data_IF_904295135643
#
_entry.id   IF_904295135643
#
_cell.length_a   1.000
_cell.length_b   1.000
_cell.length_c   1.000
_cell.angle_alpha   90.00
_cell.angle_beta   90.00
_cell.angle_gamma   90.00
#
_symmetry.space_group_name_H-M   'P 1'
#
loop_
_entity.id
_entity.type
_entity.pdbx_description
1 polymer ?
#
# COMPACT_ATOMS: atom_id res chain seq x y z
N UNK A 1 -79.48 -45.45 21.56
CA UNK A 1 -78.00 -45.68 20.76
C UNK A 1 -77.12 -44.87 20.05
N UNK A 2 -76.36 -44.82 20.80
CA UNK A 2 -75.03 -45.55 21.25
C UNK A 2 -74.06 -45.04 21.78
N UNK A 3 -73.59 -45.09 23.43
CA UNK A 3 -72.06 -45.02 23.80
C UNK A 3 -71.49 -44.43 23.71
N UNK A 4 -70.74 -43.30 23.87
CA UNK A 4 -70.37 -43.48 25.37
C UNK A 4 -68.51 -43.43 25.42
N UNK A 5 -67.86 -43.12 26.40
CA UNK A 5 -66.26 -42.97 26.36
C UNK A 5 -65.62 -42.01 25.98
N UNK A 6 -65.26 -41.34 27.02
CA UNK A 6 -64.03 -40.55 27.93
C UNK A 6 -62.65 -41.03 26.66
N UNK A 7 -61.85 -39.59 26.67
CA UNK A 7 -60.61 -39.55 26.50
C UNK A 7 -60.43 -37.78 26.38
N UNK A 8 -60.96 -37.10 26.64
CA UNK A 8 -60.75 -35.47 27.71
C UNK A 8 -59.79 -35.87 29.13
N UNK A 9 -58.41 -36.39 28.48
CA UNK A 9 -57.26 -36.41 29.12
C UNK A 9 -56.32 -37.29 28.41
N UNK A 10 -55.00 -36.50 28.14
CA UNK A 10 -53.98 -36.92 27.54
C UNK A 10 -53.70 -35.86 26.13
N UNK A 11 -53.90 -34.84 26.01
CA UNK A 11 -53.30 -33.77 25.26
C UNK A 11 -52.60 -32.38 25.90
N UNK A 12 -52.07 -32.45 26.98
CA UNK A 12 -51.68 -31.33 27.60
C UNK A 12 -50.29 -31.67 28.16
N UNK A 13 -49.34 -32.20 27.51
CA UNK A 13 -48.14 -32.18 27.81
C UNK A 13 -46.83 -32.94 27.09
N UNK A 14 -46.88 -32.27 25.69
CA UNK A 14 -46.07 -33.12 24.69
C UNK A 14 -45.52 -31.93 23.73
N UNK A 15 -45.02 -30.89 24.21
CA UNK A 15 -44.51 -29.89 23.39
C UNK A 15 -42.63 -29.64 24.09
N UNK A 16 -42.60 -30.82 24.57
CA UNK A 16 -40.67 -30.89 25.32
C UNK A 16 -39.99 -30.77 24.09
N UNK A 17 -39.16 -29.92 23.91
CA UNK A 17 -37.89 -29.62 23.92
C UNK A 17 -37.06 -30.76 22.47
N UNK A 18 -36.75 -30.26 21.38
CA UNK A 18 -36.02 -30.70 20.56
C UNK A 18 -35.65 -29.60 19.61
N UNK A 19 -34.46 -28.97 20.13
CA UNK A 19 -33.17 -28.47 18.96
C UNK A 19 -32.62 -27.18 19.67
N UNK A 20 -32.47 -27.03 21.06
CA UNK A 20 -30.80 -26.48 21.38
C UNK A 20 -29.66 -27.77 20.89
N UNK A 21 -29.16 -27.27 19.73
CA UNK A 21 -28.15 -27.90 19.29
C UNK A 21 -27.81 -27.51 17.76
N UNK A 22 -28.24 -26.26 17.33
CA UNK A 22 -27.54 -26.21 16.03
C UNK A 22 -26.66 -25.00 15.95
N UNK A 23 -25.29 -25.75 15.65
CA UNK A 23 -24.00 -24.95 16.35
C UNK A 23 -23.93 -23.58 15.50
N UNK A 24 -23.33 -22.97 16.91
CA UNK A 24 -22.58 -21.32 16.48
C UNK A 24 -21.82 -22.03 15.23
N UNK A 25 -21.89 -20.82 14.00
CA UNK A 25 -21.15 -20.97 13.29
C UNK A 25 -21.56 -19.71 12.06
N UNK A 26 -22.76 -19.16 12.28
CA UNK A 26 -22.21 -17.74 11.71
C UNK A 26 -22.21 -17.40 11.55
N UNK A 27 -20.80 -16.51 11.27
CA UNK A 27 -20.17 -15.19 11.06
C UNK A 27 -19.56 -15.08 9.35
N UNK A 28 -19.59 -13.46 9.38
CA UNK A 28 -19.37 -13.16 7.98
C UNK A 28 -20.72 -13.07 7.00
N UNK A 29 -21.70 -12.42 7.09
CA UNK A 29 -22.64 -11.53 6.29
C UNK A 29 -23.18 -10.43 7.29
N UNK A 30 -22.35 -9.53 7.64
CA UNK A 30 -23.25 -8.46 8.11
C UNK A 30 -23.61 -7.43 7.22
N UNK A 31 -24.73 -6.73 7.13
CA UNK A 31 -24.82 -5.77 6.21
C UNK A 31 -23.26 -4.78 5.54
N UNK A 32 -23.56 -4.65 4.41
CA UNK A 32 -22.32 -3.39 4.00
C UNK A 32 -22.30 -2.73 5.22
N UNK A 33 -21.01 -1.95 5.21
CA UNK A 33 -20.81 -0.69 6.02
C UNK A 33 -21.50 0.49 5.33
N UNK A 34 -22.66 0.79 5.38
CA UNK A 34 -22.73 2.26 5.66
C UNK A 34 -21.96 3.43 5.43
N UNK A 35 -21.85 4.28 4.31
CA UNK A 35 -20.81 5.51 4.17
C UNK A 35 -20.91 6.14 5.53
N UNK A 36 -20.76 6.80 6.15
CA UNK A 36 -20.66 7.69 7.35
C UNK A 36 -21.62 7.71 8.44
N UNK A 37 -21.32 6.07 8.92
CA UNK A 37 -21.60 5.38 10.01
C UNK A 37 -20.03 4.64 10.60
N UNK A 38 -19.44 5.20 12.11
CA UNK A 38 -18.52 4.37 12.64
C UNK A 38 -18.85 2.61 12.63
N UNK A 39 -17.90 2.38 11.86
CA UNK A 39 -17.73 0.87 12.14
C UNK A 39 -17.67 0.03 13.56
N UNK A 40 -16.97 0.47 13.97
CA UNK A 40 -16.18 0.15 15.46
C UNK A 40 -17.40 -0.05 16.33
N UNK A 41 -18.43 0.38 16.68
CA UNK A 41 -19.90 0.01 17.54
C UNK A 41 -20.50 -1.18 16.74
N UNK A 42 -20.88 -0.99 15.70
CA UNK A 42 -20.94 -2.31 14.61
C UNK A 42 -20.88 -3.15 14.92
N UNK A 43 -19.43 -3.29 15.38
CA UNK A 43 -18.70 -4.71 14.57
C UNK A 43 -18.36 -5.07 16.24
N UNK A 44 -17.90 -4.53 17.44
CA UNK A 44 -17.03 -4.38 18.40
C UNK A 44 -18.26 -5.58 19.26
N UNK A 45 -17.65 -7.04 19.61
CA UNK A 45 -18.37 -7.29 20.62
C UNK A 45 -17.42 -7.28 21.34
N UNK A 46 -17.80 -7.93 23.12
CA UNK A 46 -17.11 -8.17 24.14
C UNK A 46 -16.26 -8.85 24.09
N UNK A 47 -16.49 -10.29 22.87
CA UNK A 47 -15.87 -11.57 22.93
C UNK A 47 -14.54 -10.65 22.06
N UNK A 48 -15.34 -10.20 20.44
CA UNK A 48 -13.70 -9.82 19.40
C UNK A 48 -12.97 -8.65 20.41
N UNK A 49 -13.39 -7.83 20.98
CA UNK A 49 -12.50 -7.14 22.21
C UNK A 49 -11.59 -7.72 23.13
N UNK A 50 -11.86 -9.23 23.53
CA UNK A 50 -10.63 -9.88 24.66
C UNK A 50 -9.83 -10.76 23.34
N UNK A 51 -10.28 -10.74 21.96
CA UNK A 51 -9.57 -11.10 20.90
C UNK A 51 -8.10 -10.26 20.77
N UNK A 52 -9.07 -9.34 20.40
CA UNK A 52 -7.80 -7.81 19.95
C UNK A 52 -7.22 -7.30 21.37
N UNK A 53 -7.71 -7.04 22.71
CA UNK A 53 -7.13 -7.01 23.86
C UNK A 53 -7.42 -7.83 24.77
N UNK A 54 -6.37 -9.13 25.54
CA UNK A 54 -6.95 -9.90 26.17
C UNK A 54 -6.97 -9.00 27.51
N UNK A 55 -7.52 -9.42 28.94
CA UNK A 55 -7.47 -8.38 29.73
C UNK A 55 -8.52 -7.20 29.73
N UNK A 56 -8.56 -6.36 28.51
CA UNK A 56 -9.13 -5.47 28.39
C UNK A 56 -10.67 -5.60 29.22
N UNK A 57 -11.11 -3.86 30.14
CA UNK A 57 -11.71 -4.58 30.79
C UNK A 57 -13.28 -3.50 30.40
N UNK A 58 -12.81 -2.46 29.43
CA UNK A 58 -13.78 -1.43 28.98
C UNK A 58 -13.36 -0.54 27.61
N UNK A 59 -14.38 -0.02 26.80
CA UNK A 59 -14.44 0.32 26.04
C UNK A 59 -14.46 1.74 26.14
N UNK A 60 -13.79 3.17 25.45
CA UNK A 60 -14.42 4.11 25.96
C UNK A 60 -15.44 4.80 24.41
N UNK A 61 -15.76 5.90 24.11
CA UNK A 61 -16.48 6.42 23.20
C UNK A 61 -15.40 6.26 21.84
N UNK A 62 -16.49 6.25 20.64
CA UNK A 62 -15.64 5.96 19.29
C UNK A 62 -15.32 7.90 19.27
N UNK A 63 -13.99 7.93 19.33
CA UNK A 63 -14.14 9.42 18.69
C UNK A 63 -12.50 9.89 17.70
N UNK A 64 -12.38 11.15 17.59
CA UNK A 64 -11.19 11.62 17.19
C UNK A 64 -11.33 11.44 15.62
N UNK A 65 -10.53 12.49 14.57
CA UNK A 65 -10.04 11.84 13.79
C UNK A 65 -8.75 11.14 13.29
N UNK A 66 -8.17 9.99 12.61
CA UNK A 66 -9.36 9.37 12.18
C UNK A 66 -10.22 8.43 13.56
N UNK A 67 -12.05 8.05 13.43
CA UNK A 67 -12.29 7.46 14.27
C UNK A 67 -11.54 6.43 15.43
N UNK A 68 -11.74 6.45 16.47
CA UNK A 68 -10.69 4.92 17.21
C UNK A 68 -11.82 5.33 18.65
N UNK A 69 -11.73 3.82 19.41
CA UNK A 69 -12.44 3.99 20.60
C UNK A 69 -10.97 3.60 21.56
N UNK A 70 -10.93 4.30 22.67
CA UNK A 70 -9.83 4.13 23.95
C UNK A 70 -10.36 2.95 24.67
N UNK A 71 -8.93 2.10 24.80
CA UNK A 71 -9.43 0.58 25.52
C UNK A 71 -8.84 0.59 26.97
N UNK A 72 -9.81 0.09 27.82
CA UNK A 72 -8.91 0.48 29.26
C UNK A 72 -9.07 -1.34 30.21
N UNK A 73 -7.90 -1.20 30.87
CA UNK A 73 -7.78 -2.07 31.85
C UNK A 73 -8.16 -1.56 33.48
N UNK A 74 -8.72 -1.71 33.86
CA UNK A 74 -9.34 -0.96 35.70
C UNK A 74 -9.45 0.50 34.72
N UNK A 75 -8.62 1.60 35.46
CA UNK A 75 -8.92 3.07 35.30
C UNK A 75 -7.45 3.60 33.63
N UNK A 76 -6.75 2.42 33.66
CA UNK A 76 -5.44 2.40 32.86
C UNK A 76 -5.59 2.26 31.65
N UNK A 77 -5.80 3.37 30.31
CA UNK A 77 -5.85 2.93 28.95
C UNK A 77 -4.68 2.00 28.42
N UNK A 78 -4.95 1.32 27.49
CA UNK A 78 -4.30 0.43 27.27
C UNK A 78 -3.98 -0.04 26.11
N UNK A 79 -4.61 1.01 24.93
CA UNK A 79 -4.66 1.18 23.93
C UNK A 79 -5.73 1.86 22.76
N UNK A 80 -6.01 1.81 21.83
CA UNK A 80 -7.15 2.15 21.05
C UNK A 80 -7.64 0.89 20.14
N UNK A 81 -9.00 0.68 19.51
CA UNK A 81 -9.37 -0.38 18.76
C UNK A 81 -9.69 0.81 18.08
N UNK A 82 -9.27 0.45 16.33
CA UNK A 82 -10.02 1.38 15.31
C UNK A 82 -10.08 0.68 14.49
N UNK A 83 -11.38 0.56 13.05
CA UNK A 83 -11.58 0.49 11.77
C UNK A 83 -10.94 0.19 10.99
N UNK A 84 -10.57 -0.74 10.26
CA UNK A 84 -9.78 -0.34 8.72
C UNK A 84 -10.70 0.53 8.01
N UNK A 85 -11.90 0.03 7.82
CA UNK A 85 -12.87 0.70 7.01
C UNK A 85 -13.31 2.55 7.22
N UNK A 86 -13.24 2.54 8.61
CA UNK A 86 -13.47 3.69 9.02
C UNK A 86 -11.90 5.27 8.67
N UNK A 87 -10.72 4.48 9.12
CA UNK A 87 -9.75 4.99 8.99
C UNK A 87 -8.79 4.97 7.64
N UNK A 88 -8.82 3.72 6.17
CA UNK A 88 -8.57 4.08 5.06
C UNK A 88 -9.13 3.37 3.92
N UNK A 89 -10.72 3.22 4.38
CA UNK A 89 -11.94 2.86 3.50
C UNK A 89 -11.41 1.43 2.84
N UNK A 90 -10.85 0.58 3.24
CA UNK A 90 -9.80 -0.50 3.33
C UNK A 90 -11.44 -1.81 2.23
N UNK A 91 -10.87 -1.93 1.36
CA UNK A 91 -11.23 -2.45 -0.25
C UNK A 91 -10.48 -4.29 -0.25
N UNK A 92 -11.45 -5.02 -0.35
CA UNK A 92 -10.64 -6.42 -1.09
C UNK A 92 -10.25 -6.49 -2.49
N UNK A 93 -10.02 -7.68 -3.04
CA UNK A 93 -9.66 -7.99 -4.27
C UNK A 93 -10.85 -7.51 -5.05
N UNK A 94 -11.99 -8.20 -4.87
CA UNK A 94 -13.56 -7.90 -5.19
C UNK A 94 -13.78 -6.14 -5.26
N UNK A 95 -12.92 -5.31 -4.79
CA UNK A 95 -13.21 -4.14 -4.93
C UNK A 95 -14.32 -4.12 -3.94
N UNK A 96 -14.85 -4.89 -3.17
CA UNK A 96 -15.90 -4.78 -1.80
C UNK A 96 -15.31 -4.25 -0.72
N UNK A 97 -16.17 -3.49 0.16
CA UNK A 97 -15.85 -3.22 1.75
C UNK A 97 -15.14 -4.50 2.46
N UNK A 98 -14.01 -4.45 2.89
CA UNK A 98 -12.72 -5.29 3.67
C UNK A 98 -12.90 -4.51 5.04
N UNK A 99 -13.68 -5.20 6.24
CA UNK A 99 -13.61 -4.49 7.51
C UNK A 99 -12.41 -5.34 8.30
N UNK A 100 -11.84 -4.80 9.13
CA UNK A 100 -11.17 -5.22 10.07
C UNK A 100 -11.17 -4.57 11.46
N UNK A 101 -11.18 -4.92 11.92
CA UNK A 101 -11.06 -4.25 13.78
C UNK A 101 -10.03 -4.67 13.82
N UNK A 102 -8.97 -3.76 14.98
CA UNK A 102 -7.49 -3.79 14.77
C UNK A 102 -6.91 -2.97 16.03
N UNK A 103 -6.43 -3.68 16.89
CA UNK A 103 -6.08 -3.14 18.06
C UNK A 103 -4.39 -2.82 18.25
N UNK A 104 -4.66 -1.35 18.77
CA UNK A 104 -3.18 -0.78 19.05
C UNK A 104 -2.75 -0.31 20.30
N UNK A 105 -1.48 -1.11 20.57
CA UNK A 105 -1.18 -0.43 22.12
C UNK A 105 -0.80 0.73 22.21
N UNK A 106 0.00 1.48 23.13
CA UNK A 106 0.12 2.68 23.43
C UNK A 106 2.27 2.58 23.22
N UNK A 107 2.44 1.57 22.95
CA UNK A 107 3.84 1.53 22.55
C UNK A 107 4.10 1.05 20.87
N UNK A 108 2.83 1.24 20.50
CA UNK A 108 2.90 1.39 19.00
C UNK A 108 2.78 0.06 18.12
N UNK A 109 2.62 -1.20 18.68
CA UNK A 109 2.45 -2.48 18.39
C UNK A 109 1.05 -2.76 18.41
N UNK A 110 0.80 -3.65 17.58
CA UNK A 110 -0.53 -4.59 16.95
C UNK A 110 -0.90 -5.33 18.68
N UNK A 111 -2.32 -4.94 19.10
CA UNK A 111 -2.56 -5.59 20.16
C UNK A 111 -2.98 -7.30 19.61
N UNK A 112 -3.97 -6.75 18.27
CA UNK A 112 -4.39 -8.13 17.73
C UNK A 112 -5.48 -7.33 16.66
N UNK A 113 -5.74 -8.38 15.73
CA UNK A 113 -6.82 -7.96 14.45
C UNK A 113 -7.84 -9.16 14.72
N UNK A 114 -8.75 -8.28 14.20
CA UNK A 114 -10.02 -9.15 13.79
C UNK A 114 -10.56 -8.95 12.29
N UNK A 115 -11.47 -9.87 11.46
CA UNK A 115 -12.12 -9.39 10.18
C UNK A 115 -13.57 -9.83 10.84
N UNK A 116 -13.78 -8.52 10.87
CA UNK A 116 -15.26 -8.98 10.80
C UNK A 116 -16.17 -8.57 9.92
N UNK A 117 -16.18 -8.23 8.34
CA UNK A 117 -16.72 -8.25 7.07
C UNK A 117 -15.46 -7.97 5.73
N UNK A 118 -16.44 -9.12 5.31
CA UNK A 118 -15.57 -9.06 3.65
C UNK A 118 -16.48 -9.93 3.08
N UNK A 119 -16.32 -9.11 1.23
CA UNK A 119 -17.03 -10.18 0.25
C UNK A 119 -16.04 -10.46 -0.78
N UNK A 120 -15.13 -11.14 -0.33
CA UNK A 120 -13.90 -11.97 -1.13
C UNK A 120 -14.38 -13.35 -1.88
N UNK A 121 -14.85 -13.52 -3.00
CA UNK A 121 -14.63 -14.76 -3.74
C UNK A 121 -13.92 -16.14 -2.79
N UNK A 122 -14.02 -16.11 -1.90
CA UNK A 122 -13.28 -17.32 -1.23
C UNK A 122 -13.38 -18.75 -1.46
N UNK A 123 -15.30 -18.73 -1.81
CA UNK A 123 -15.81 -20.33 -1.88
C UNK A 123 -15.48 -21.29 -3.28
N UNK A 124 -15.04 -20.03 -4.49
CA UNK A 124 -14.29 -20.27 -5.62
C UNK A 124 -13.50 -20.72 -6.09
N UNK A 125 -12.22 -19.59 -4.98
CA UNK A 125 -10.82 -20.37 -4.75
C UNK A 125 -10.47 -21.57 -3.54
N UNK A 126 -11.83 -22.05 -3.40
CA UNK A 126 -11.62 -23.41 -2.18
C UNK A 126 -10.92 -22.40 -0.95
N UNK A 127 -11.04 -21.58 -0.47
CA UNK A 127 -10.59 -20.85 0.84
C UNK A 127 -11.56 -20.75 2.14
N UNK A 128 -11.44 -20.62 2.97
CA UNK A 128 -12.17 -20.36 4.21
C UNK A 128 -11.95 -19.22 4.82
N UNK A 129 -13.26 -18.78 5.68
CA UNK A 129 -12.62 -17.47 6.21
C UNK A 129 -11.83 -17.71 7.18
N UNK A 130 -11.70 -18.58 8.21
CA UNK A 130 -10.34 -19.19 8.94
C UNK A 130 -8.98 -18.83 8.36
N UNK A 131 -8.92 -18.83 7.25
CA UNK A 131 -7.80 -18.27 6.78
C UNK A 131 -7.46 -17.19 6.63
N UNK A 132 -7.96 -16.25 6.48
CA UNK A 132 -8.39 -14.69 6.52
C UNK A 132 -7.91 -14.52 8.04
N UNK A 133 -8.64 -14.65 9.01
CA UNK A 133 -8.52 -14.90 10.30
C UNK A 133 -7.47 -14.71 10.84
N UNK A 134 -7.09 -16.48 10.79
CA UNK A 134 -5.64 -16.74 10.89
C UNK A 134 -4.56 -15.62 9.97
N UNK A 135 -4.94 -14.98 9.22
CA UNK A 135 -3.53 -14.21 8.39
C UNK A 135 -3.65 -12.71 9.24
N UNK A 136 -4.92 -12.36 9.96
CA UNK A 136 -4.75 -11.13 10.34
C UNK A 136 -4.26 -11.62 12.14
N UNK A 137 -4.81 -12.25 12.55
CA UNK A 137 -3.91 -12.88 14.03
C UNK A 137 -2.41 -12.75 14.15
N UNK A 138 -2.12 -13.14 12.90
CA UNK A 138 -0.61 -13.22 12.60
C UNK A 138 -0.32 -11.62 13.02
N UNK A 139 -0.70 -10.28 12.96
CA UNK A 139 -0.34 -9.09 13.55
C UNK A 139 0.36 -9.02 14.99
N UNK A 140 -0.44 -10.12 16.03
CA UNK A 140 -0.39 -9.67 17.24
C UNK A 140 0.94 -9.62 17.47
N UNK A 141 1.65 -8.27 18.55
CA UNK A 141 2.77 -8.18 18.34
C UNK A 141 3.51 -7.33 17.57
N UNK A 142 3.36 -7.26 16.66
CA UNK A 142 4.35 -6.14 15.28
C UNK A 142 4.17 -5.11 15.72
N UNK A 143 5.17 -4.40 15.35
CA UNK A 143 5.82 -2.80 16.04
C UNK A 143 5.50 -2.37 14.86
N UNK A 144 4.30 -1.03 14.50
CA UNK A 144 3.89 -0.80 13.05
C UNK A 144 5.12 0.36 12.51
N UNK A 145 6.55 0.58 13.50
CA UNK A 145 7.31 0.80 12.68
C UNK A 145 8.36 0.54 11.34
N UNK A 146 7.85 -0.80 12.04
CA UNK A 146 8.61 -1.82 10.77
C UNK A 146 8.03 -2.06 9.62
N UNK A 147 9.20 -2.62 8.22
CA UNK A 147 8.14 -3.38 7.53
C UNK A 147 7.83 -4.66 7.44
N UNK A 148 6.35 -5.38 6.94
CA UNK A 148 5.99 -6.56 7.16
C UNK A 148 6.03 -6.66 6.06
N UNK A 149 7.03 -8.33 5.82
CA UNK A 149 6.40 -8.63 4.52
C UNK A 149 5.91 -9.80 4.22
N UNK A 150 5.06 -9.98 3.25
CA UNK A 150 4.10 -11.05 3.21
C UNK A 150 4.56 -12.14 2.39
N UNK A 151 4.88 -13.03 2.72
CA UNK A 151 5.28 -14.32 2.55
C UNK A 151 4.85 -15.39 2.52
N UNK A 152 5.13 -16.46 0.58
CA UNK A 152 4.19 -17.81 0.70
C UNK A 152 5.33 -18.53 1.41
N UNK A 153 4.42 -19.53 2.43
CA UNK A 153 5.41 -20.95 2.79
C UNK A 153 5.01 -21.81 1.62
N UNK A 154 5.34 -22.37 0.81
CA UNK A 154 4.88 -23.60 -0.09
C UNK A 154 4.80 -25.05 0.74
N UNK A 155 3.59 -25.01 1.42
CA UNK A 155 3.83 -26.70 1.92
C UNK A 155 3.75 -27.77 0.79
N UNK A 156 3.83 -27.84 -0.22
CA UNK A 156 4.16 -28.73 -1.14
C UNK A 156 5.10 -28.70 -2.07
N UNK A 157 6.36 -28.22 -1.91
CA UNK A 157 7.39 -28.43 -3.00
C UNK A 157 8.33 -29.49 -2.84
N UNK A 158 8.71 -30.25 -3.81
CA UNK A 158 9.37 -31.45 -3.95
C UNK A 158 10.94 -30.98 -3.68
N UNK A 159 11.38 -29.70 -3.83
CA UNK A 159 12.55 -29.32 -3.39
C UNK A 159 12.96 -28.53 -1.76
N UNK A 160 12.10 -28.73 -0.73
CA UNK A 160 12.21 -28.06 0.17
C UNK A 160 12.17 -27.79 0.79
N UNK A 161 12.20 -27.55 2.26
CA UNK A 161 11.04 -25.70 2.45
C UNK A 161 11.71 -24.32 2.61
N UNK A 162 11.33 -24.14 1.00
CA UNK A 162 11.87 -22.84 0.85
C UNK A 162 10.59 -21.66 0.86
N UNK A 163 10.76 -20.51 1.39
CA UNK A 163 9.57 -19.78 1.57
C UNK A 163 9.88 -18.37 0.56
N UNK A 164 8.77 -18.17 -0.08
CA UNK A 164 9.23 -17.59 -1.21
C UNK A 164 8.46 -16.21 -0.94
N UNK A 165 9.22 -14.99 -0.65
CA UNK A 165 8.87 -13.90 -0.69
C UNK A 165 7.43 -13.38 -1.75
N UNK A 166 6.59 -13.26 -1.65
CA UNK A 166 5.69 -12.22 -2.44
C UNK A 166 6.02 -10.83 -2.48
N UNK A 167 6.70 -10.18 -1.55
CA UNK A 167 7.06 -8.76 -1.94
C UNK A 167 8.27 -8.71 -1.12
N UNK A 168 9.89 -9.11 -1.57
CA UNK A 168 10.59 -7.87 -1.10
C UNK A 168 10.67 -6.65 -0.81
N UNK A 169 10.05 -6.07 -0.43
CA UNK A 169 10.37 -4.40 -0.54
C UNK A 169 11.67 -4.43 -1.09
N UNK A 170 11.23 -3.89 -2.25
CA UNK A 170 12.70 -3.51 -2.90
C UNK A 170 13.62 -3.00 -2.36
N UNK A 171 15.34 -3.73 -1.53
CA UNK A 171 16.28 -3.04 -0.73
C UNK A 171 15.73 -3.54 0.72
N UNK A 172 14.79 -3.92 0.93
CA UNK A 172 14.92 -4.03 2.57
C UNK A 172 15.44 -5.21 3.45
N UNK A 173 15.74 -5.27 3.73
CA UNK A 173 16.56 -6.50 4.63
C UNK A 173 15.74 -6.88 6.03
N UNK A 174 14.68 -5.92 6.93
CA UNK A 174 14.38 -5.99 8.09
C UNK A 174 12.66 -6.10 8.05
N UNK A 175 12.12 -6.53 7.25
CA UNK A 175 10.88 -6.59 7.14
C UNK A 175 10.43 -7.91 8.36
N UNK A 176 8.79 -7.77 9.01
CA UNK A 176 8.74 -8.65 9.65
C UNK A 176 8.04 -9.69 8.57
N UNK A 177 8.04 -10.55 8.87
CA UNK A 177 7.63 -12.49 7.93
C UNK A 177 6.06 -12.78 8.36
N UNK A 178 4.88 -12.61 8.05
CA UNK A 178 3.97 -13.14 7.96
C UNK A 178 3.53 -13.45 6.38
N UNK A 179 3.19 -14.95 7.18
CA UNK A 179 2.62 -16.33 6.16
C UNK A 179 1.58 -15.54 5.50
N UNK A 180 0.98 -15.64 3.90
CA UNK A 180 -0.45 -15.12 3.38
C UNK A 180 -0.98 -16.38 3.32
N UNK A 181 -1.91 -16.10 3.05
CA UNK A 181 -3.30 -17.29 2.57
C UNK A 181 -3.36 -17.44 1.57
N UNK A 182 -2.18 -18.88 0.88
CA UNK A 182 -2.58 -19.40 0.11
C UNK A 182 -3.52 -19.33 -0.96
N UNK A 183 -3.34 -18.96 -2.19
CA UNK A 183 -3.86 -18.50 -2.97
C UNK A 183 -4.94 -17.24 -3.19
N UNK A 184 -5.03 -16.69 -2.15
CA UNK A 184 -5.32 -15.12 -1.38
C UNK A 184 -4.45 -14.37 -1.62
N UNK A 185 -3.06 -14.28 -1.91
CA UNK A 185 -2.08 -13.52 -2.04
C UNK A 185 -2.31 -11.66 -2.06
N UNK A 186 -3.42 -11.63 -3.30
CA UNK A 186 -3.60 -10.11 -3.48
C UNK A 186 -4.41 -9.48 -1.93
N UNK A 187 -5.59 -10.50 -1.95
CA UNK A 187 -6.54 -9.99 -0.52
C UNK A 187 -5.46 -9.99 0.40
N UNK A 188 -4.20 -11.04 0.94
CA UNK A 188 -3.21 -10.62 2.25
C UNK A 188 -2.66 -9.78 2.22
N UNK A 189 -1.98 -9.17 1.01
CA UNK A 189 -1.50 -7.57 1.08
C UNK A 189 -2.41 -6.54 1.08
N UNK A 190 -3.62 -6.59 0.59
CA UNK A 190 -4.33 -5.52 1.00
C UNK A 190 -5.10 -5.74 2.79
N UNK A 191 -5.33 -6.56 3.42
CA UNK A 191 -5.00 -6.92 4.75
C UNK A 191 -4.34 -6.26 5.48
N UNK A 192 -2.96 -6.59 5.12
CA UNK A 192 -1.98 -6.06 5.50
C UNK A 192 -1.52 -4.72 5.56
N UNK A 193 -2.06 -4.41 4.68
CA UNK A 193 -1.78 -2.72 4.04
C UNK A 193 -3.49 -1.94 4.99
N UNK A 194 -4.01 -2.73 5.75
CA UNK A 194 -5.52 -2.12 6.00
C UNK A 194 -4.96 -1.96 7.61
N UNK A 195 -4.30 -3.02 7.65
CA UNK A 195 -3.95 -3.25 9.77
C UNK A 195 -2.72 -2.31 9.53
N UNK A 196 -1.58 -2.44 9.21
CA UNK A 196 -0.59 -1.40 9.59
C UNK A 196 -0.34 0.54 9.03
N UNK A 197 -0.83 0.56 8.00
CA UNK A 197 -1.85 1.27 7.31
C UNK A 197 -2.30 2.05 8.46
N UNK A 198 -3.32 1.61 8.55
CA UNK A 198 -4.65 1.85 9.67
C UNK A 198 -4.24 2.58 10.83
N UNK A 199 -3.42 1.37 11.75
CA UNK A 199 -2.52 1.46 12.53
C UNK A 199 -1.65 2.63 12.62
N UNK A 200 -0.70 3.26 11.55
CA UNK A 200 0.06 4.20 11.72
C UNK A 200 -0.79 5.64 11.81
N UNK A 201 -2.08 5.36 10.60
CA UNK A 201 -2.61 6.62 11.10
C UNK A 201 -3.21 7.30 12.18
N UNK A 202 -3.89 6.12 12.50
CA UNK A 202 -4.25 5.73 14.39
C UNK A 202 -3.07 7.00 15.45
N UNK A 203 -1.74 6.03 15.18
CA UNK A 203 -0.96 6.52 16.01
C UNK A 203 -0.76 7.37 16.16
N UNK A 204 0.15 7.96 14.46
CA UNK A 204 0.41 9.72 14.66
C UNK A 204 -0.89 10.54 15.46
N UNK A 205 -1.98 9.84 14.76
CA UNK A 205 -3.23 11.18 15.55
C UNK A 205 -3.43 11.23 16.83
N UNK A 206 -2.62 10.04 17.86
CA UNK A 206 -3.15 9.65 18.98
C UNK A 206 -1.30 9.88 19.42
N UNK A 207 -0.08 10.65 18.77
CA UNK A 207 0.61 10.67 19.63
C UNK A 207 1.63 9.60 19.96
N UNK A 208 1.35 8.24 19.81
CA UNK A 208 1.61 6.96 20.07
C UNK A 208 3.19 7.17 19.34
N UNK A 209 3.70 7.62 18.02
CA UNK A 209 4.24 7.33 17.43
C UNK A 209 5.32 8.74 17.60
N UNK A 210 6.73 8.33 18.73
CA UNK A 210 7.40 9.24 18.78
C UNK A 210 7.64 10.12 17.67
N UNK A 211 7.97 11.48 18.04
CA UNK A 211 8.34 12.74 17.12
C UNK A 211 9.69 12.26 17.23
N UNK A 212 10.01 11.54 15.73
CA UNK A 212 11.53 11.39 15.12
C UNK A 212 12.43 12.71 15.18
N UNK A 213 13.26 12.92 16.09
CA UNK A 213 14.22 14.18 15.70
C UNK A 213 13.71 15.12 16.00
N UNK A 214 14.62 16.79 15.46
CA UNK A 214 14.46 18.10 15.54
C UNK A 214 14.10 18.23 14.52
N UNK A 215 13.22 17.24 13.37
CA UNK A 215 12.76 17.63 12.21
C UNK A 215 11.82 18.53 12.50
N UNK A 216 11.81 19.45 11.74
CA UNK A 216 10.54 20.93 12.27
C UNK A 216 9.47 20.61 11.18
N UNK A 217 9.45 19.66 10.01
CA UNK A 217 8.75 19.31 8.87
C UNK A 217 8.73 17.45 8.81
N UNK A 218 7.57 17.29 8.98
CA UNK A 218 7.21 15.86 8.15
C UNK A 218 6.36 15.62 6.87
N UNK A 219 6.28 14.87 6.18
CA UNK A 219 5.44 14.41 4.85
C UNK A 219 4.11 14.20 5.53
N UNK A 220 3.35 14.52 4.72
CA UNK A 220 1.45 14.47 5.46
C UNK A 220 1.53 13.17 4.24
N UNK A 221 2.03 12.05 4.74
CA UNK A 221 1.43 10.63 4.15
C UNK A 221 0.04 10.37 4.12
N UNK A 222 -0.86 10.64 5.02
CA UNK A 222 -2.20 10.14 4.80
C UNK A 222 -3.67 11.37 4.37
N UNK A 223 -3.34 12.40 4.11
CA UNK A 223 -4.51 13.20 3.94
C UNK A 223 -4.43 12.80 1.92
N UNK A 224 -5.75 12.62 1.83
CA UNK A 224 -6.14 12.49 0.93
C UNK A 224 -7.47 13.17 0.04
N UNK A 225 -6.96 13.68 -0.84
CA UNK A 225 -7.94 14.96 -1.96
C UNK A 225 -7.48 14.65 -3.52
N UNK A 226 -9.04 14.29 -3.89
CA UNK A 226 -9.47 14.02 -5.57
C UNK A 226 -8.49 15.45 -6.09
N UNK A 227 -7.53 14.43 -7.06
CA UNK A 227 -7.16 15.67 -8.01
C UNK A 227 -6.72 15.00 -9.22
N UNK A 228 -6.74 16.03 -10.61
CA UNK A 228 -6.34 15.77 -11.77
C UNK A 228 -5.00 15.70 -12.11
N UNK A 229 -4.37 14.63 -13.21
CA UNK A 229 -2.98 15.32 -13.63
C UNK A 229 -2.70 16.02 -13.66
N UNK A 230 -3.49 17.45 -14.48
CA UNK A 230 -2.80 18.65 -14.49
C UNK A 230 -2.56 19.74 -13.63
N UNK A 231 -4.02 19.35 -12.00
CA UNK A 231 -3.83 19.60 -10.77
C UNK A 231 -2.78 19.61 -10.36
N UNK A 232 -2.06 18.07 -10.34
CA UNK A 232 -1.05 17.72 -9.56
C UNK A 232 0.22 18.51 -9.92
N UNK A 233 0.79 18.51 -11.24
CA UNK A 233 1.22 19.06 -12.22
C UNK A 233 1.76 20.68 -11.77
N UNK A 234 0.38 21.30 -11.87
CA UNK A 234 0.13 22.79 -11.62
C UNK A 234 0.47 23.12 -9.87
N UNK A 235 0.35 22.44 -9.26
CA UNK A 235 0.86 22.43 -7.54
C UNK A 235 1.75 22.09 -7.27
N UNK A 236 2.57 21.58 -8.20
CA UNK A 236 4.15 20.97 -8.14
C UNK A 236 4.48 19.50 -7.18
N UNK A 237 3.02 18.80 -7.21
CA UNK A 237 3.19 17.81 -7.07
C UNK A 237 4.02 16.45 -8.07
N UNK A 238 3.97 16.80 -9.10
CA UNK A 238 4.36 15.97 -10.44
C UNK A 238 5.66 17.36 -11.23
N UNK A 239 6.89 16.97 -11.09
CA UNK A 239 7.52 17.83 -12.18
C UNK A 239 7.68 17.05 -13.43
N UNK A 240 7.97 18.04 -14.07
CA UNK A 240 7.92 17.83 -15.59
C UNK A 240 9.00 18.84 -16.73
N UNK A 241 9.79 17.70 -16.93
CA UNK A 241 10.64 17.99 -18.08
C UNK A 241 10.43 17.75 -19.69
N UNK A 242 10.17 19.08 -20.20
CA UNK A 242 10.42 18.79 -21.61
C UNK A 242 11.62 19.00 -22.35
N UNK A 243 11.85 18.02 -23.19
CA UNK A 243 13.18 18.04 -24.08
C UNK A 243 12.71 17.91 -25.52
N UNK A 244 13.70 19.12 -26.58
CA UNK A 244 13.21 18.78 -27.87
C UNK A 244 14.46 18.28 -28.42
N UNK A 245 14.08 17.70 -29.33
CA UNK A 245 15.60 17.06 -30.57
C UNK A 245 16.61 18.08 -30.53
N UNK A 246 16.37 19.53 -30.66
CA UNK A 246 17.53 20.99 -31.06
C UNK A 246 17.99 20.86 -29.48
N UNK A 247 17.13 20.88 -28.49
CA UNK A 247 17.85 21.09 -27.55
C UNK A 247 18.70 20.53 -26.71
N UNK A 248 19.09 18.82 -27.37
CA UNK A 248 19.52 18.03 -26.94
C UNK A 248 20.65 17.99 -28.00
N UNK A 249 20.51 18.37 -29.19
CA UNK A 249 21.54 18.02 -29.99
C UNK A 249 22.52 19.39 -30.17
N UNK A 250 22.34 20.55 -29.28
CA UNK A 250 22.88 21.80 -29.03
C UNK A 250 24.06 21.62 -28.02
N UNK A 251 23.32 21.10 -26.41
CA UNK A 251 24.09 20.69 -25.42
C UNK A 251 24.62 19.74 -25.71
N UNK A 252 24.49 18.70 -26.95
CA UNK A 252 25.50 17.40 -26.78
C UNK A 252 26.74 18.31 -27.76
N UNK A 253 26.33 18.83 -28.72
CA UNK A 253 27.45 19.37 -29.09
C UNK A 253 28.59 20.68 -28.10
N UNK A 254 28.00 20.83 -27.21
CA UNK A 254 29.04 21.83 -26.38
C UNK A 254 29.70 20.34 -25.60
N UNK A 255 29.41 19.46 -25.26
CA UNK A 255 30.14 18.59 -24.71
C UNK A 255 30.71 17.87 -25.70
N UNK A 256 31.08 17.85 -26.94
CA UNK A 256 31.74 17.15 -27.67
C UNK A 256 31.08 15.91 -28.36
N UNK A 257 30.21 15.54 -28.10
CA UNK A 257 29.30 14.77 -28.90
C UNK A 257 28.04 15.21 -29.84
N UNK A 258 27.55 14.21 -30.35
CA UNK A 258 26.96 14.22 -31.82
C UNK A 258 25.41 13.03 -31.02
N UNK A 259 24.27 13.79 -32.00
CA UNK A 259 23.17 12.80 -31.57
C UNK A 259 23.23 11.78 -32.66
N UNK A 260 23.17 10.47 -31.96
CA UNK A 260 23.34 9.32 -32.57
C UNK A 260 22.25 8.63 -33.37
N UNK A 261 21.76 9.17 -34.63
CA UNK A 261 21.34 8.38 -35.55
C UNK A 261 21.84 8.21 -37.13
N UNK A 262 22.23 6.78 -37.05
CA UNK A 262 23.08 6.83 -38.57
C UNK A 262 21.29 6.96 -39.37
N UNK A 263 21.86 7.55 -40.14
CA UNK A 263 20.68 7.86 -41.72
C UNK A 263 19.27 7.24 -41.55
N UNK A 264 18.25 7.83 -41.46
CA UNK A 264 17.04 8.45 -41.57
C UNK A 264 16.61 9.82 -41.38
N UNK A 265 15.83 10.35 -41.72
CA UNK A 265 15.29 11.69 -41.51
C UNK A 265 15.43 12.20 -40.43
N UNK A 266 16.14 12.77 -39.76
CA UNK A 266 16.32 13.36 -38.12
C UNK A 266 14.46 14.05 -37.68
N UNK A 267 13.98 13.92 -36.92
CA UNK A 267 12.84 14.42 -36.55
C UNK A 267 13.19 16.18 -36.65
N UNK A 268 12.37 17.00 -36.73
CA UNK A 268 12.91 18.52 -37.17
C UNK A 268 13.07 18.75 -35.14
N UNK A 269 13.88 19.60 -35.36
CA UNK A 269 14.41 20.33 -34.30
C UNK A 269 13.68 20.98 -32.70
N UNK A 270 11.93 21.32 -33.55
CA UNK A 270 11.32 21.48 -32.41
C UNK A 270 10.11 20.43 -32.19
N UNK A 271 10.53 19.22 -32.89
CA UNK A 271 10.08 18.20 -32.33
C UNK A 271 10.02 17.27 -30.75
N UNK A 272 9.56 16.80 -30.34
CA UNK A 272 9.51 16.56 -28.70
C UNK A 272 10.64 14.87 -28.73
N UNK A 273 11.77 15.37 -27.96
CA UNK A 273 12.58 14.21 -28.11
C UNK A 273 11.81 13.03 -26.83
N UNK A 274 11.68 13.91 -25.97
CA UNK A 274 11.35 13.12 -24.47
C UNK A 274 10.46 14.73 -23.52
N UNK A 275 9.24 13.81 -23.18
CA UNK A 275 8.49 14.63 -22.29
C UNK A 275 8.79 13.67 -20.75
N UNK A 276 9.25 13.87 -19.69
CA UNK A 276 9.81 13.49 -18.65
C UNK A 276 8.81 13.47 -17.40
N UNK A 277 8.52 12.98 -15.86
CA UNK A 277 7.83 13.28 -15.19
C UNK A 277 7.97 12.46 -13.93
N UNK A 278 7.79 13.43 -12.72
CA UNK A 278 9.03 12.81 -11.62
C UNK A 278 8.10 12.76 -10.64
N UNK A 279 7.07 12.05 -9.82
CA UNK A 279 6.10 12.31 -8.61
C UNK A 279 6.49 11.92 -7.08
N UNK A 280 6.80 12.31 -6.01
CA UNK A 280 6.99 11.83 -4.49
C UNK A 280 5.58 10.78 -4.57
N UNK A 281 5.40 9.50 -4.82
CA UNK A 281 4.21 8.94 -4.70
C UNK A 281 3.82 8.55 -3.00
N UNK A 282 5.02 8.07 -2.47
CA UNK A 282 4.56 8.41 -0.95
C UNK A 282 2.97 8.93 0.01
N UNK A 283 3.10 10.27 -1.04
CA UNK A 283 1.26 10.97 -0.28
C UNK A 283 0.00 10.19 -0.47
N UNK A 284 -0.66 9.93 0.47
CA UNK A 284 -1.94 9.34 -0.53
C UNK A 284 -2.48 10.58 -1.31
N UNK A 285 -2.26 11.78 -1.18
CA UNK A 285 -3.00 12.82 -2.39
C UNK A 285 -2.50 12.96 -3.50
N UNK A 286 -1.14 12.29 -3.70
CA UNK A 286 -0.29 12.21 -5.36
C UNK A 286 -0.40 10.89 -5.72
N UNK A 287 -0.09 9.83 -4.88
CA UNK A 287 0.35 8.46 -4.97
C UNK A 287 -1.78 7.84 -5.30
N UNK A 288 -2.66 7.81 -4.93
CA UNK A 288 -3.58 7.61 -4.78
C UNK A 288 -4.17 7.92 -6.36
N UNK A 289 -4.39 9.36 -6.54
CA UNK A 289 -4.40 10.26 -7.40
C UNK A 289 -3.91 9.90 -8.89
N UNK A 290 -2.78 9.26 -8.43
CA UNK A 290 -1.52 8.66 -9.64
C UNK A 290 -1.78 7.28 -10.16
N UNK A 291 -1.77 6.47 -8.90
CA UNK A 291 -2.20 5.06 -9.15
C UNK A 291 -3.49 4.39 -9.00
N UNK A 292 -3.86 5.11 -8.30
CA UNK A 292 -5.32 4.16 -8.11
C UNK A 292 -5.72 3.90 -6.82
N UNK A 293 -6.41 3.61 -5.83
CA UNK A 293 -6.47 2.87 -4.46
C UNK A 293 -5.80 1.89 -4.50
N UNK A 294 -6.45 0.82 -5.37
CA UNK A 294 -5.80 -0.58 -5.18
C UNK A 294 -4.10 -0.12 -5.49
N UNK A 295 -3.99 -0.25 -6.54
CA UNK A 295 -2.31 0.09 -6.63
C UNK A 295 -1.26 0.67 -5.83
N UNK A 296 -2.03 1.98 -5.40
CA UNK A 296 -1.60 3.04 -4.10
C UNK A 296 -0.96 1.67 -2.94
N UNK A 297 -2.30 0.94 -2.37
CA UNK A 297 -2.12 0.12 -1.54
C UNK A 297 -1.86 -0.96 -1.68
N UNK A 298 -1.90 -1.89 -2.91
CA UNK A 298 -1.06 -2.35 -3.30
C UNK A 298 0.61 -2.30 -3.35
N UNK A 299 1.17 -0.92 -3.30
CA UNK A 299 2.75 -0.36 -3.56
C UNK A 299 3.03 0.03 -2.28
N UNK A 300 2.16 0.33 -1.39
CA UNK A 300 2.78 0.54 0.19
C UNK A 300 2.23 -0.09 1.19
N UNK A 301 1.55 -1.36 1.22
CA UNK A 301 1.69 -2.37 1.91
C UNK A 301 2.65 -3.18 2.41
N UNK A 302 3.00 -3.16 3.68
CA UNK A 302 4.47 -4.03 4.15
C UNK A 302 5.83 -3.17 4.25
N UNK A 303 5.78 -1.96 3.41
CA UNK A 303 6.26 -0.70 3.54
C UNK A 303 7.09 -0.28 4.82
N UNK A 304 8.17 0.21 5.49
CA UNK A 304 8.50 0.80 6.70
C UNK A 304 8.02 1.84 6.46
N UNK A 305 8.13 2.85 7.77
CA UNK A 305 7.10 4.10 8.23
C UNK A 305 7.69 5.33 6.87
N UNK A 306 9.23 5.02 7.15
CA UNK A 306 10.06 5.86 6.39
C UNK A 306 10.18 6.10 4.81
N UNK A 307 9.79 4.60 4.48
CA UNK A 307 10.07 3.89 2.93
C UNK A 307 8.98 4.88 1.61
N UNK A 308 9.66 5.17 1.22
CA UNK A 308 9.45 6.42 -0.10
C UNK A 308 9.44 5.44 -1.09
N UNK A 309 8.39 6.26 -2.03
CA UNK A 309 8.06 5.55 -3.64
C UNK A 309 7.94 6.81 -4.65
N UNK A 310 9.04 6.67 -5.47
CA UNK A 310 8.81 7.57 -6.78
C UNK A 310 8.36 7.02 -8.09
N UNK A 311 8.39 7.76 -8.55
CA UNK A 311 7.16 7.58 -9.65
C UNK A 311 8.28 8.26 -10.99
N UNK A 312 9.17 8.01 -12.17
CA UNK A 312 9.54 8.26 -13.02
C UNK A 312 8.40 7.52 -14.27
N UNK A 313 8.23 9.10 -14.97
CA UNK A 313 7.26 8.51 -16.17
C UNK A 313 7.88 9.24 -17.69
N UNK A 314 7.68 8.73 -18.67
CA UNK A 314 8.17 9.43 -19.77
C UNK A 314 7.03 9.16 -21.25
N UNK A 315 7.22 10.15 -21.90
CA UNK A 315 6.46 9.95 -23.42
C UNK A 315 7.88 10.39 -24.33
N UNK A 316 7.65 10.05 -25.62
CA UNK A 316 8.98 10.25 -26.59
C UNK A 316 9.80 9.09 -27.09
N UNK A 317 10.57 9.33 -27.89
CA UNK A 317 11.32 8.45 -28.69
C UNK A 317 12.95 8.29 -27.70
N UNK A 318 12.77 8.95 -26.28
CA UNK A 318 14.18 8.66 -25.85
C UNK A 318 13.78 7.93 -24.73
N UNK A 319 14.23 6.92 -24.28
CA UNK A 319 13.88 6.11 -23.19
C UNK A 319 14.68 6.26 -22.41
N UNK A 320 14.31 6.88 -21.18
CA UNK A 320 14.92 7.13 -19.34
C UNK A 320 14.98 5.59 -19.18
N UNK A 321 14.37 4.36 -19.00
CA UNK A 321 14.91 3.57 -18.59
C UNK A 321 16.24 2.95 -19.85
N UNK A 322 16.43 3.23 -20.60
CA UNK A 322 17.62 2.48 -21.68
C UNK A 322 17.27 1.04 -21.92
N UNK A 323 18.17 1.06 -23.26
CA UNK A 323 17.99 -0.90 -23.39
C UNK A 323 19.07 -1.06 -22.55
N UNK A 324 18.57 -2.80 -22.37
CA UNK A 324 19.34 -3.54 -21.48
C UNK A 324 19.25 -3.34 -20.27
N UNK A 325 18.71 -2.22 -19.58
CA UNK A 325 18.74 -1.77 -18.40
C UNK A 325 18.84 -2.77 -17.15
N UNK A 326 17.81 -3.64 -17.16
CA UNK A 326 17.71 -4.66 -16.44
C UNK A 326 18.69 -5.24 -16.04
N UNK A 327 20.05 -5.15 -16.91
CA UNK A 327 21.46 -6.14 -16.39
C UNK A 327 22.60 -4.88 -16.06
N UNK A 328 21.94 -3.87 -16.05
CA UNK A 328 22.83 -2.97 -15.43
C UNK A 328 22.83 -2.77 -14.06
N UNK A 329 23.64 -1.90 -12.77
CA UNK A 329 23.76 -1.89 -11.70
C UNK A 329 23.14 -1.17 -10.88
N UNK A 330 22.40 -0.16 -11.82
CA UNK A 330 21.99 1.38 -11.46
C UNK A 330 21.32 1.71 -12.53
N UNK A 331 20.45 2.41 -12.72
CA UNK A 331 20.22 3.51 -14.15
C UNK A 331 21.25 4.56 -14.45
N UNK A 332 21.13 4.11 -15.85
CA UNK A 332 21.90 5.10 -16.35
C UNK A 332 21.88 6.46 -16.63
N UNK A 333 20.37 6.48 -17.11
CA UNK A 333 20.17 7.82 -17.83
C UNK A 333 19.63 8.86 -16.82
N UNK A 334 19.18 8.06 -15.72
CA UNK A 334 18.64 9.13 -14.57
C UNK A 334 19.07 9.37 -13.05
N UNK A 335 18.92 10.49 -12.13
CA UNK A 335 19.77 10.41 -11.30
C UNK A 335 19.18 11.36 -10.70
N UNK A 336 19.03 10.80 -9.26
CA UNK A 336 18.35 11.87 -8.12
C UNK A 336 19.40 12.97 -7.36
N UNK A 337 19.39 14.48 -7.74
CA UNK A 337 20.09 15.65 -6.82
C UNK A 337 19.59 15.62 -5.82
N UNK A 338 20.17 15.63 -4.70
CA UNK A 338 19.75 15.86 -3.01
C UNK A 338 21.05 16.44 -2.81
N UNK A 339 20.71 18.05 -2.26
CA UNK A 339 21.88 18.64 -1.87
C UNK A 339 23.36 18.67 -2.93
N UNK A 340 24.29 17.77 -1.60
CA UNK A 340 25.22 18.01 -2.56
C UNK A 340 25.78 16.09 -2.76
N UNK A 341 24.26 15.65 -2.68
CA UNK A 341 24.45 14.11 -2.79
C UNK A 341 23.65 13.75 -4.29
N UNK A 342 24.49 12.79 -5.28
CA UNK A 342 23.77 12.36 -6.02
C UNK A 342 23.49 10.73 -5.78
N UNK A 343 22.44 10.64 -5.90
CA UNK A 343 21.75 9.37 -5.66
C UNK A 343 21.46 8.80 -7.00
N UNK A 344 22.27 7.86 -7.08
CA UNK A 344 22.35 6.53 -8.15
C UNK A 344 20.46 5.88 -7.66
N UNK A 345 20.28 5.00 -8.70
CA UNK A 345 18.48 3.97 -8.71
C UNK A 345 19.03 2.87 -9.20
N UNK A 346 19.32 1.50 -8.32
CA UNK A 346 19.75 0.64 -8.21
C UNK A 346 18.53 -0.05 -9.25
N UNK A 347 18.68 -1.25 -10.30
CA UNK A 347 17.73 -1.49 -11.10
C UNK A 347 16.70 -2.79 -9.68
N UNK A 348 17.49 -2.97 -9.24
CA UNK A 348 17.12 -3.97 -8.41
C UNK A 348 15.53 -3.41 -7.33
N UNK A 349 15.50 -1.75 -7.14
CA UNK A 349 14.81 -0.75 -6.55
C UNK A 349 13.80 -0.27 -7.40
N UNK A 350 13.66 -0.86 -9.15
CA UNK A 350 12.88 -0.44 -10.30
C UNK A 350 11.89 -1.38 -10.35
N UNK A 351 10.47 -1.34 -10.65
CA UNK A 351 9.91 -1.99 -10.99
C UNK A 351 8.53 -0.92 -11.86
N UNK A 352 8.71 -1.66 -13.11
CA UNK A 352 8.14 -0.81 -14.08
C UNK A 352 6.41 -0.99 -14.34
N UNK A 353 5.59 -0.16 -14.68
CA UNK A 353 4.13 -0.77 -14.63
C UNK A 353 4.12 -0.36 -15.99
N UNK A 354 2.54 -1.44 -15.92
CA UNK A 354 1.65 -1.19 -17.53
C UNK A 354 0.87 -0.04 -18.04
N UNK A 355 0.21 0.44 -16.60
CA UNK A 355 -0.51 1.94 -16.82
C UNK A 355 -0.11 2.66 -15.72
N UNK A 356 -0.97 3.67 -15.97
CA UNK A 356 -1.38 4.17 -14.78
C UNK A 356 -3.18 5.07 -14.65
N UNK A 357 -3.30 5.12 -13.47
CA UNK A 357 -4.82 5.60 -13.05
C UNK A 357 -5.53 6.83 -13.00
N UNK A 358 -4.42 7.53 -13.22
CA UNK A 358 -4.51 9.16 -13.11
C UNK A 358 -5.44 9.33 -13.61
N UNK A 359 -6.34 10.60 -13.96
CA UNK A 359 -7.33 11.35 -14.58
C UNK A 359 -6.44 12.21 -15.14
N UNK A 360 -7.00 12.22 -16.60
CA UNK A 360 -6.50 13.23 -17.39
C UNK A 360 -4.96 12.63 -17.73
N UNK A 361 -4.33 11.65 -17.85
CA UNK A 361 -2.96 11.85 -17.76
C UNK A 361 -2.85 12.04 -19.23
N UNK A 362 -1.00 12.74 -19.55
CA UNK A 362 -0.73 12.37 -20.77
C UNK A 362 -0.36 10.94 -21.55
N UNK A 363 -0.11 11.17 -22.39
CA UNK A 363 -0.08 9.54 -23.04
C UNK A 363 1.51 9.65 -22.47
N UNK A 364 1.60 7.91 -22.50
CA UNK A 364 3.17 7.87 -21.31
C UNK A 364 3.35 6.65 -21.93
N UNK A 365 4.55 5.91 -22.35
CA UNK A 365 4.78 4.77 -22.76
C UNK A 365 6.11 4.30 -21.78
N UNK A 366 6.52 4.83 -21.03
CA UNK A 366 7.65 4.21 -20.09
C UNK A 366 7.12 4.73 -18.89
N UNK A 367 6.34 4.08 -18.11
CA UNK A 367 6.48 3.78 -16.53
C UNK A 367 7.00 3.11 -15.33
N UNK A 368 7.84 3.48 -14.41
CA UNK A 368 8.56 3.08 -13.28
C UNK A 368 8.53 3.37 -12.21
N UNK A 369 8.19 3.01 -10.86
CA UNK A 369 8.94 2.54 -9.48
C UNK A 369 9.78 3.30 -9.11
N UNK A 370 10.29 3.99 -8.62
CA UNK A 370 11.63 3.40 -8.06
C UNK A 370 11.39 3.87 -6.34
N UNK A 371 12.02 2.38 -5.44
CA UNK A 371 11.57 2.00 -4.01
C UNK A 371 12.99 3.05 -3.43
N UNK A 372 12.68 3.72 -2.36
CA UNK A 372 13.89 4.37 -1.07
C UNK A 372 13.82 3.72 0.29
N UNK A 373 14.32 3.08 0.49
CA UNK A 373 14.24 1.98 1.76
C UNK A 373 14.22 3.74 3.25
N UNK A 374 13.72 3.62 4.16
CA UNK A 374 13.62 4.96 4.71
C UNK A 374 14.84 4.99 6.29
N UNK A 375 15.58 4.40 5.48
CA UNK A 375 16.86 4.54 6.57
C UNK A 375 18.40 4.93 5.34
N UNK A 376 17.65 5.45 4.01
CA UNK A 376 19.01 5.58 2.67
C UNK A 376 19.04 6.68 2.35
N UNK A 377 19.76 6.96 1.71
CA UNK A 377 20.22 8.02 1.44
C UNK A 377 19.25 9.65 1.00
N UNK A 378 17.60 9.41 0.52
CA UNK A 378 17.12 9.91 0.23
C UNK A 378 15.94 10.57 1.09
N UNK A 379 15.66 11.78 1.24
CA UNK A 379 15.27 12.71 2.51
C UNK A 379 13.65 13.12 1.76
N UNK A 380 12.28 12.64 1.92
CA UNK A 380 11.51 13.03 1.20
C UNK A 380 10.91 14.32 1.60
N UNK A 381 11.34 14.59 2.78
CA UNK A 381 11.10 16.08 3.64
C UNK A 381 12.49 17.81 2.50
N UNK A 382 13.18 16.89 2.08
CA UNK A 382 14.22 18.06 1.49
C UNK A 382 13.69 18.13 0.01
N UNK A 383 13.97 19.09 -0.46
CA UNK A 383 14.13 19.65 -2.16
C UNK A 383 15.05 18.51 -2.87
N UNK A 384 14.83 17.68 -4.19
CA UNK A 384 15.40 17.12 -4.53
C UNK A 384 14.88 17.64 -6.27
N UNK A 385 16.11 17.10 -7.07
CA UNK A 385 15.27 17.41 -8.82
C UNK A 385 16.02 16.15 -8.98
N UNK A 386 15.33 15.47 -10.39
CA UNK A 386 16.07 14.37 -10.82
C UNK A 386 16.48 14.71 -12.26
N UNK A 387 17.59 14.50 -12.56
CA UNK A 387 18.23 14.64 -13.66
C UNK A 387 18.02 13.56 -14.84
N UNK A 388 18.43 13.87 -16.03
CA UNK A 388 17.93 13.02 -16.89
C UNK A 388 19.30 13.55 -18.19
N UNK A 389 19.91 12.12 -18.05
CA UNK A 389 20.97 12.50 -19.09
C UNK A 389 20.59 11.88 -20.38
N UNK A 390 20.97 12.56 -21.33
CA UNK A 390 20.68 12.01 -23.11
C UNK A 390 21.87 11.93 -23.04
N UNK A 391 22.02 10.75 -24.04
CA UNK A 391 23.44 10.28 -24.39
C UNK A 391 23.42 10.36 -26.02
N UNK A 392 24.87 11.05 -26.28
CA UNK A 392 25.34 10.98 -27.67
C UNK A 392 26.27 10.33 -28.60
N UNK A 393 25.85 9.68 -29.57
CA UNK A 393 27.47 8.90 -29.85
C UNK A 393 28.38 9.96 -29.75
N UNK A 394 29.62 9.43 -29.85
CA UNK A 394 31.32 10.15 -29.66
C UNK A 394 31.65 10.41 -31.14
N UNK A 395 32.05 11.86 -31.10
CA UNK A 395 33.01 12.22 -32.08
C UNK A 395 34.41 11.90 -32.14
N UNK A 396 35.02 11.10 -30.99
CA UNK A 396 35.86 10.45 -31.14
C UNK A 396 36.03 9.73 -29.72
N UNK A 397 35.07 8.17 -29.91
CA UNK A 397 35.39 7.51 -29.18
C UNK A 397 35.11 7.30 -27.25
N UNK A 398 34.74 8.38 -27.26
CA UNK A 398 34.15 8.19 -25.58
C UNK A 398 32.27 8.97 -25.69
N UNK A 399 31.92 7.95 -25.36
CA UNK A 399 30.11 8.53 -25.18
C UNK A 399 30.29 10.04 -24.49
N UNK A 400 29.50 10.85 -24.77
CA UNK A 400 29.12 11.92 -23.95
C UNK A 400 27.44 11.86 -23.82
N UNK A 401 27.16 12.74 -22.51
CA UNK A 401 26.47 13.07 -22.29
C UNK A 401 25.79 14.83 -21.91
N UNK A 402 24.76 14.70 -22.13
CA UNK A 402 23.88 16.13 -21.79
C UNK A 402 22.81 15.39 -21.04
N UNK A 403 22.82 16.42 -19.51
CA UNK A 403 22.40 16.75 -18.35
C UNK A 403 20.95 17.84 -18.69
N UNK A 404 19.72 17.38 -18.14
CA UNK A 404 18.86 18.20 -18.54
C UNK A 404 17.88 18.06 -17.11
#
# INVERSE_FOLDING_TARGET
>A
MTRDCIKTLVLVSAVLLAASLAGTGAWAMGDEPAAGRETVTQYLTPQILQMIFPGAERVGEVGGVPPSAPVYKGDRQIGYVFSTWDVTQSKGFSNQPLVLLVGLDLEGRISGARVVHHTEPIAILGLKDEGFQRFAENYKGTDIRTGVDVVIKLSSSVLGQESFSQRTAPGTTDAAKVDAVSRATTSSVLISDAIVRGARIVARSRNILPRVGTRTARLDVDRFAAATWPKLETAGAIGHLRVLYGEAADKLGDAGAATGTGRNLEPARDSVLVDFYVALLTPAGIGVNILGKTWYDQYTAGRGIDDQILLLAANGAYSFLGDGWEHSDALERVEIIQGEKTIRLPVNRIKTLPFLHAEEPPELKEQALVFFPGRGEFDATRPFQANLLVTGAAVAGRPGFATF
#
